data_IF_272949672482
#
_entry.id   IF_272949672482
#
_cell.length_a   1.000
_cell.length_b   1.000
_cell.length_c   1.000
_cell.angle_alpha   90.00
_cell.angle_beta   90.00
_cell.angle_gamma   90.00
#
_symmetry.space_group_name_H-M   'P 1'
#
loop_
_entity.id
_entity.type
_entity.pdbx_description
1 polymer ?
#
# COMPACT_ATOMS: atom_id res chain seq x y z
N UNK A 1 -21.55 -5.26 -71.54
CA UNK A 1 -20.56 -5.21 -72.12
C UNK A 1 -19.40 -5.42 -71.43
N UNK A 2 -17.78 -6.21 -71.68
CA UNK A 2 -16.79 -5.77 -70.86
C UNK A 2 -17.02 -5.83 -69.90
N UNK A 3 -15.92 -6.25 -69.46
CA UNK A 3 -14.48 -7.26 -69.14
C UNK A 3 -13.26 -6.32 -69.10
N UNK A 4 -11.92 -6.18 -68.37
CA UNK A 4 -11.52 -7.47 -67.53
C UNK A 4 -10.55 -6.17 -67.50
N UNK A 5 -9.94 -6.47 -65.67
CA UNK A 5 -9.01 -7.64 -65.30
C UNK A 5 -8.90 -7.83 -64.16
N UNK A 6 -8.87 -9.34 -64.18
CA UNK A 6 -8.42 -10.16 -62.62
C UNK A 6 -6.49 -10.09 -63.43
N UNK A 7 -6.14 -10.77 -61.99
CA UNK A 7 -5.24 -11.85 -61.92
C UNK A 7 -4.62 -11.52 -59.96
N UNK A 8 -4.79 -12.43 -59.34
CA UNK A 8 -3.76 -13.99 -59.21
C UNK A 8 -2.99 -13.13 -58.05
N UNK A 9 -2.37 -14.36 -57.36
CA UNK A 9 -2.53 -15.55 -56.44
C UNK A 9 -1.84 -15.24 -55.06
N UNK A 10 -2.58 -16.20 -53.97
CA UNK A 10 -2.97 -17.10 -53.19
C UNK A 10 -1.05 -17.31 -53.48
N UNK A 11 -0.77 -17.38 -52.20
CA UNK A 11 0.01 -18.18 -51.54
C UNK A 11 0.35 -18.47 -50.09
N UNK A 12 -0.77 -19.58 -48.97
CA UNK A 12 -0.31 -20.81 -48.68
C UNK A 12 0.70 -20.56 -47.22
N UNK A 13 0.09 -20.63 -46.53
CA UNK A 13 -0.36 -22.37 -45.34
C UNK A 13 0.94 -22.49 -44.76
N UNK A 14 0.78 -22.43 -43.43
CA UNK A 14 0.33 -23.43 -42.68
C UNK A 14 0.85 -23.02 -41.25
N UNK A 15 -0.38 -23.79 -40.55
CA UNK A 15 0.16 -23.94 -39.11
C UNK A 15 -0.34 -22.71 -38.16
N UNK A 16 -1.09 -22.64 -37.26
CA UNK A 16 -1.75 -23.70 -35.96
C UNK A 16 -3.18 -23.17 -35.89
N UNK A 17 -4.03 -24.58 -36.19
CA UNK A 17 -4.69 -24.72 -34.95
C UNK A 17 -4.89 -26.39 -34.55
N UNK A 18 -4.08 -26.59 -33.54
CA UNK A 18 -4.47 -27.42 -32.84
C UNK A 18 -4.98 -27.31 -31.48
N UNK A 19 -6.96 -27.53 -30.96
CA UNK A 19 -6.96 -27.36 -30.14
C UNK A 19 -6.66 -28.60 -29.24
N UNK A 20 -6.28 -27.67 -27.88
CA UNK A 20 -6.92 -28.59 -26.61
C UNK A 20 -7.91 -28.05 -26.00
N UNK A 21 -8.86 -28.39 -25.64
CA UNK A 21 -10.14 -28.19 -25.21
C UNK A 21 -9.62 -28.57 -24.08
N UNK A 22 -10.06 -27.65 -22.91
CA UNK A 22 -9.92 -28.16 -21.47
C UNK A 22 -11.46 -28.45 -21.08
N UNK A 23 -12.12 -29.53 -21.00
CA UNK A 23 -13.73 -29.49 -20.28
C UNK A 23 -13.44 -28.59 -18.70
N UNK A 24 -13.68 -28.23 -18.82
CA UNK A 24 -14.12 -27.69 -17.24
C UNK A 24 -15.25 -28.46 -16.89
N UNK A 25 -15.31 -29.21 -16.99
CA UNK A 25 -16.76 -30.17 -16.02
C UNK A 25 -16.11 -30.90 -14.64
N UNK A 26 -16.34 -30.46 -13.79
CA UNK A 26 -16.07 -30.74 -12.30
C UNK A 26 -15.93 -29.81 -11.13
N UNK A 27 -16.29 -30.05 -9.76
CA UNK A 27 -16.30 -28.80 -8.66
C UNK A 27 -14.83 -28.35 -8.66
N UNK A 28 -14.59 -27.44 -8.49
CA UNK A 28 -12.75 -27.24 -8.28
C UNK A 28 -12.72 -27.98 -6.95
N UNK A 29 -12.04 -28.68 -6.54
CA UNK A 29 -11.63 -29.22 -5.45
C UNK A 29 -11.11 -28.50 -4.25
N UNK A 30 -11.95 -28.13 -3.27
CA UNK A 30 -11.74 -27.17 -2.34
C UNK A 30 -10.07 -27.26 -1.70
N UNK A 31 -9.38 -28.60 -2.35
CA UNK A 31 -8.13 -28.65 -1.85
C UNK A 31 -7.11 -27.83 -2.82
N UNK A 32 -7.17 -28.33 -3.64
CA UNK A 32 -7.08 -27.14 -5.04
C UNK A 32 -6.75 -24.99 -4.74
N UNK A 33 -7.83 -25.09 -4.56
CA UNK A 33 -8.21 -23.49 -4.25
C UNK A 33 -7.22 -23.40 -2.72
N UNK A 34 -7.75 -24.03 -1.85
CA UNK A 34 -6.36 -24.09 -0.09
C UNK A 34 -5.26 -23.76 -0.57
N UNK A 35 -4.39 -25.05 -1.81
CA UNK A 35 -3.34 -24.92 -2.20
C UNK A 35 -2.55 -23.55 -2.63
N UNK A 36 -3.50 -22.80 -3.71
CA UNK A 36 -3.31 -21.83 -4.17
C UNK A 36 -3.02 -20.43 -3.49
N UNK A 37 -3.96 -20.72 -2.34
CA UNK A 37 -4.53 -19.47 -1.46
C UNK A 37 -3.70 -19.19 -0.03
N UNK A 38 -2.75 -20.74 0.13
CA UNK A 38 -2.17 -20.24 1.26
C UNK A 38 -0.58 -20.92 1.05
N UNK A 39 0.17 -19.27 1.06
CA UNK A 39 1.34 -19.35 0.95
C UNK A 39 2.35 -20.57 1.94
N UNK A 40 3.47 -21.54 1.71
CA UNK A 40 4.34 -22.63 2.05
C UNK A 40 4.59 -21.86 3.39
N UNK A 41 4.88 -22.99 4.09
CA UNK A 41 5.83 -22.35 5.40
C UNK A 41 7.12 -21.87 5.28
N UNK A 42 7.71 -22.12 4.19
CA UNK A 42 9.02 -21.56 3.79
C UNK A 42 8.82 -20.35 3.93
N UNK A 43 7.68 -20.01 2.48
CA UNK A 43 7.81 -18.46 2.13
C UNK A 43 7.30 -17.18 3.31
N UNK A 44 5.93 -18.15 3.95
CA UNK A 44 5.91 -17.56 5.84
C UNK A 44 6.97 -17.08 6.77
N UNK A 45 7.96 -17.78 6.87
CA UNK A 45 9.29 -17.92 7.61
C UNK A 45 9.53 -16.89 7.06
N UNK A 46 9.96 -17.03 5.61
CA UNK A 46 10.82 -16.09 4.96
C UNK A 46 10.51 -14.06 5.09
N UNK A 47 9.30 -14.62 4.75
CA UNK A 47 8.99 -13.24 4.67
C UNK A 47 8.18 -12.69 6.01
N UNK A 48 7.88 -13.36 7.23
CA UNK A 48 8.54 -13.23 8.52
C UNK A 48 9.58 -12.37 9.24
N UNK A 49 10.55 -13.07 8.29
CA UNK A 49 12.34 -12.96 8.91
C UNK A 49 12.36 -11.30 8.24
N UNK A 50 12.10 -10.90 6.90
CA UNK A 50 12.26 -9.86 6.13
C UNK A 50 11.57 -8.76 6.79
N UNK A 51 10.66 -9.14 7.16
CA UNK A 51 9.48 -7.80 7.72
C UNK A 51 9.96 -7.41 9.37
N UNK A 52 10.61 -8.64 10.19
CA UNK A 52 11.05 -8.13 11.31
C UNK A 52 12.82 -7.62 10.88
N UNK A 53 13.80 -7.69 9.77
CA UNK A 53 14.29 -6.62 9.57
C UNK A 53 14.27 -5.29 9.15
N UNK A 54 12.68 -5.32 8.53
CA UNK A 54 12.46 -3.76 8.33
C UNK A 54 11.83 -3.57 9.66
N UNK A 55 11.34 -3.94 10.52
CA UNK A 55 10.63 -3.59 11.89
C UNK A 55 11.38 -3.02 12.89
N UNK A 56 13.05 -3.33 12.37
CA UNK A 56 14.46 -3.03 13.70
C UNK A 56 14.32 -1.68 13.53
N UNK A 57 14.28 -0.88 15.14
CA UNK A 57 14.45 0.50 15.55
C UNK A 57 15.44 1.10 14.33
N UNK A 58 16.52 0.81 14.25
CA UNK A 58 17.86 1.97 13.43
C UNK A 58 17.36 1.31 11.88
N UNK A 59 16.39 0.64 11.73
CA UNK A 59 16.00 0.54 9.90
C UNK A 59 14.64 1.70 10.18
N UNK A 60 13.59 1.67 11.18
CA UNK A 60 12.35 2.64 11.07
C UNK A 60 12.81 3.83 11.04
N UNK A 61 14.19 4.08 12.40
CA UNK A 61 14.52 5.63 12.36
C UNK A 61 15.32 6.20 11.33
N UNK A 62 15.83 5.53 10.22
CA UNK A 62 16.37 5.69 8.76
C UNK A 62 15.30 6.19 8.17
N UNK A 63 13.89 5.68 8.19
CA UNK A 63 13.08 5.50 7.13
C UNK A 63 12.24 7.13 7.99
N UNK A 64 12.18 7.81 8.99
CA UNK A 64 11.58 8.17 10.10
C UNK A 64 12.69 9.47 9.57
N UNK A 65 13.86 9.62 9.73
CA UNK A 65 14.69 10.00 9.21
C UNK A 65 14.83 10.89 7.73
N UNK A 66 14.07 10.28 6.87
CA UNK A 66 14.00 10.61 4.96
C UNK A 66 12.55 10.60 5.18
N UNK A 67 11.81 11.31 6.08
CA UNK A 67 10.46 11.67 6.18
C UNK A 67 10.20 13.21 6.81
N UNK A 68 12.11 13.81 6.96
CA UNK A 68 12.18 14.90 8.02
C UNK A 68 13.31 15.73 7.11
N UNK A 69 12.81 15.27 5.54
CA UNK A 69 14.32 16.14 5.23
C UNK A 69 13.59 17.95 5.13
N UNK A 70 15.05 18.61 4.73
CA UNK A 70 14.66 20.27 5.48
C UNK A 70 14.26 20.43 3.62
N UNK A 71 13.09 21.61 3.24
CA UNK A 71 12.99 22.39 1.92
C UNK A 71 13.71 22.54 1.38
N UNK A 72 13.44 22.30 -0.20
CA UNK A 72 14.23 22.69 -1.22
C UNK A 72 15.55 21.32 -1.53
N UNK A 73 14.75 20.21 -0.83
CA UNK A 73 15.70 18.87 -1.84
C UNK A 73 15.05 18.65 -2.93
N UNK A 74 15.63 17.61 -3.83
CA UNK A 74 14.83 16.93 -4.88
C UNK A 74 14.35 15.90 -4.71
N UNK A 75 13.28 15.94 -3.64
CA UNK A 75 12.36 15.03 -3.23
C UNK A 75 12.05 13.36 -3.70
N UNK A 76 11.88 13.31 -4.76
CA UNK A 76 12.13 12.04 -5.59
C UNK A 76 13.07 11.00 -5.87
N UNK A 77 13.72 12.06 -6.27
CA UNK A 77 15.63 11.80 -6.47
C UNK A 77 16.17 11.05 -4.72
N UNK A 78 16.02 11.54 -3.62
CA UNK A 78 16.64 11.62 -2.35
C UNK A 78 15.61 10.87 -1.72
N UNK A 79 14.73 10.56 -1.68
CA UNK A 79 13.88 9.80 -1.61
C UNK A 79 14.26 8.08 -1.99
N UNK A 80 14.57 8.10 -3.56
CA UNK A 80 14.72 7.19 -3.89
C UNK A 80 16.52 6.46 -3.93
N UNK A 81 17.60 7.19 -3.14
CA UNK A 81 18.92 7.04 -2.52
C UNK A 81 18.44 6.64 -1.92
N UNK A 82 17.62 7.26 -0.74
CA UNK A 82 17.85 6.76 0.75
C UNK A 82 16.98 5.22 0.78
N UNK A 83 15.43 5.41 0.05
CA UNK A 83 15.18 3.76 0.12
C UNK A 83 16.41 2.86 -0.46
N UNK A 84 16.90 3.45 -1.17
CA UNK A 84 18.04 2.15 -1.76
C UNK A 84 19.41 1.73 -0.73
N UNK A 85 19.71 2.78 0.01
CA UNK A 85 20.35 3.09 1.52
C UNK A 85 19.48 2.10 2.48
N UNK A 86 18.49 1.97 2.47
CA UNK A 86 17.86 1.09 3.75
C UNK A 86 17.74 -0.41 3.40
N UNK A 87 17.42 -0.70 1.94
CA UNK A 87 17.09 -1.69 1.10
C UNK A 87 18.91 -2.55 0.98
N UNK A 88 20.21 -1.93 0.77
CA UNK A 88 21.51 -2.31 0.91
C UNK A 88 21.68 -2.89 2.47
N UNK A 89 21.72 -2.00 3.50
CA UNK A 89 21.59 -2.44 4.86
C UNK A 89 20.45 -3.39 5.33
N UNK A 90 19.53 -3.61 4.60
CA UNK A 90 18.76 -4.62 4.96
C UNK A 90 19.31 -6.28 4.57
N UNK A 91 20.09 -5.63 3.02
CA UNK A 91 20.85 -6.82 2.17
C UNK A 91 21.49 -7.56 2.82
N UNK A 92 22.40 -6.81 3.67
CA UNK A 92 23.45 -6.50 4.08
C UNK A 92 23.21 -7.42 5.31
N UNK A 93 22.10 -7.07 6.30
CA UNK A 93 21.85 -8.12 7.12
C UNK A 93 21.07 -9.33 6.98
N UNK A 94 20.80 -9.71 5.86
CA UNK A 94 20.59 -10.91 5.32
C UNK A 94 22.06 -11.42 5.16
N UNK A 95 23.07 -11.31 4.56
CA UNK A 95 24.56 -11.45 4.28
C UNK A 95 24.44 -12.04 5.76
N UNK A 96 24.52 -11.33 6.95
CA UNK A 96 25.44 -11.43 7.97
C UNK A 96 24.39 -13.06 8.52
N UNK A 97 23.06 -13.03 8.31
CA UNK A 97 21.93 -13.75 8.82
C UNK A 97 22.64 -15.37 8.74
N UNK A 98 22.97 -15.89 7.38
CA UNK A 98 23.31 -17.05 6.81
C UNK A 98 24.40 -17.23 6.16
N UNK A 99 24.92 -18.43 6.18
CA UNK A 99 26.20 -18.13 5.03
C UNK A 99 25.44 -19.33 4.26
N UNK A 100 24.21 -19.92 3.86
CA UNK A 100 23.85 -20.57 2.69
C UNK A 100 23.54 -19.72 1.69
N UNK A 101 23.39 -20.07 0.71
CA UNK A 101 23.40 -19.10 -0.76
C UNK A 101 21.73 -19.22 -0.94
N UNK A 102 21.40 -20.50 -0.68
CA UNK A 102 19.53 -20.80 -0.60
C UNK A 102 19.42 -19.65 -0.21
N UNK A 103 19.04 -19.69 1.07
CA UNK A 103 18.23 -19.06 2.25
C UNK A 103 18.74 -17.33 2.00
N UNK A 104 19.92 -16.75 1.97
CA UNK A 104 20.42 -15.71 1.36
C UNK A 104 19.29 -15.12 0.17
N UNK A 105 19.34 -15.83 -0.97
CA UNK A 105 18.76 -15.41 -2.19
C UNK A 105 17.01 -15.39 -1.68
N UNK A 106 16.57 -16.32 -1.43
CA UNK A 106 14.94 -16.68 -0.71
C UNK A 106 14.67 -15.48 -0.04
N UNK A 107 15.37 -14.84 1.06
CA UNK A 107 15.30 -13.70 1.82
C UNK A 107 15.87 -12.46 0.96
N UNK A 108 16.93 -12.29 -0.13
CA UNK A 108 16.61 -10.60 -0.68
C UNK A 108 15.56 -10.73 -1.88
N UNK A 109 15.26 -12.23 -2.52
CA UNK A 109 13.72 -11.42 -3.40
C UNK A 109 12.19 -10.68 -2.55
N UNK A 110 12.65 -11.33 -1.31
CA UNK A 110 11.45 -10.92 -0.47
C UNK A 110 11.81 -9.17 0.07
N UNK A 111 12.84 -9.20 0.40
CA UNK A 111 13.02 -7.71 0.82
C UNK A 111 12.64 -6.23 -0.18
N UNK A 112 12.36 -6.55 -1.37
CA UNK A 112 11.78 -5.54 -2.04
C UNK A 112 10.85 -5.61 -2.41
N UNK A 113 9.48 -6.59 -2.52
CA UNK A 113 8.10 -6.52 -1.96
C UNK A 113 7.97 -5.87 -0.63
N UNK A 114 8.84 -6.52 0.25
CA UNK A 114 8.04 -5.81 1.89
C UNK A 114 8.46 -4.68 2.08
N UNK A 115 9.63 -3.91 1.50
CA UNK A 115 10.16 -2.27 1.57
C UNK A 115 9.13 -1.61 0.30
N UNK A 116 8.47 -2.10 -0.75
CA UNK A 116 7.86 -1.32 -1.52
C UNK A 116 6.20 -1.41 -0.73
N UNK A 117 5.86 -2.53 -0.40
CA UNK A 117 4.51 -2.24 0.52
C UNK A 117 4.54 -1.03 1.42
N UNK A 118 5.74 -0.98 2.23
CA UNK A 118 5.98 0.15 3.38
C UNK A 118 5.84 1.05 2.65
N UNK A 119 6.34 1.70 1.66
CA UNK A 119 6.36 2.98 0.96
C UNK A 119 4.80 3.27 0.51
N UNK A 120 4.28 2.09 -0.51
CA UNK A 120 3.04 2.67 -0.55
C UNK A 120 2.05 2.76 0.20
N UNK A 121 2.29 1.89 1.18
CA UNK A 121 1.31 2.27 2.68
C UNK A 121 1.57 3.54 2.71
N UNK A 122 2.96 4.41 3.27
CA UNK A 122 3.42 5.54 3.12
C UNK A 122 2.63 6.57 2.44
N UNK A 123 2.85 6.73 1.40
CA UNK A 123 2.19 7.22 0.08
C UNK A 123 0.88 7.42 0.30
N UNK A 124 0.21 6.05 0.41
CA UNK A 124 -1.21 6.24 0.50
C UNK A 124 -2.23 7.08 1.94
N UNK A 125 -1.44 6.79 3.31
CA UNK A 125 -2.10 7.59 4.16
C UNK A 125 -1.66 8.46 4.55
N UNK A 126 -0.17 9.39 3.93
CA UNK A 126 -0.03 10.71 3.82
C UNK A 126 -0.82 11.86 2.41
N UNK A 127 -0.69 11.14 1.52
CA UNK A 127 -1.64 11.46 0.62
C UNK A 127 -3.50 10.98 0.48
N UNK A 128 -3.71 10.49 0.86
CA UNK A 128 -5.31 10.67 1.22
C UNK A 128 -5.94 10.16 2.34
N UNK A 129 -5.45 10.13 3.68
CA UNK A 129 -5.78 10.09 4.73
C UNK A 129 -5.26 11.34 5.47
N UNK A 130 -4.15 11.51 5.85
CA UNK A 130 -3.97 12.34 6.46
C UNK A 130 -3.82 14.01 5.65
N UNK A 131 -4.24 13.62 4.42
CA UNK A 131 -3.94 15.20 3.40
C UNK A 131 -2.63 16.00 3.57
N UNK A 132 -1.39 15.56 3.93
CA UNK A 132 -0.49 16.29 3.67
C UNK A 132 -0.25 16.25 2.51
N UNK A 133 -1.15 17.41 1.97
CA UNK A 133 -1.02 18.19 0.65
C UNK A 133 0.72 19.01 0.46
N UNK A 134 1.00 17.81 -0.76
CA UNK A 134 2.29 18.71 -1.35
C UNK A 134 1.99 20.12 -2.13
N UNK A 135 1.58 20.67 -2.25
CA UNK A 135 0.97 22.32 -2.62
C UNK A 135 2.31 23.24 -1.67
N UNK A 136 2.36 22.89 -0.42
CA UNK A 136 3.22 23.28 0.22
C UNK A 136 4.58 22.30 0.60
N UNK A 137 5.65 22.75 0.11
CA UNK A 137 6.69 21.78 0.73
C UNK A 137 7.36 20.87 1.94
N UNK A 138 5.85 20.94 2.91
CA UNK A 138 5.78 20.23 4.01
C UNK A 138 6.12 18.71 4.02
N UNK A 139 7.35 17.86 3.37
CA UNK A 139 7.74 16.92 3.76
C UNK A 139 7.49 16.05 4.70
N UNK A 140 6.88 15.78 5.54
CA UNK A 140 6.66 15.63 6.87
C UNK A 140 5.55 14.18 6.35
N UNK A 141 6.55 12.78 6.32
CA UNK A 141 5.63 11.80 6.13
C UNK A 141 4.89 11.61 7.25
N UNK A 142 3.44 11.72 7.99
CA UNK A 142 2.70 11.11 9.03
C UNK A 142 2.96 9.77 9.74
N UNK A 143 2.65 9.19 8.10
CA UNK A 143 2.76 8.13 7.98
C UNK A 143 3.98 7.13 8.80
N UNK A 144 5.34 7.70 8.35
CA UNK A 144 6.52 7.43 8.70
C UNK A 144 6.45 6.95 10.32
N UNK A 145 6.06 7.86 11.30
CA UNK A 145 5.91 7.51 12.29
C UNK A 145 5.05 6.44 13.20
N UNK A 146 4.48 5.62 12.32
CA UNK A 146 3.20 4.68 12.97
C UNK A 146 3.32 3.43 11.92
N UNK A 147 5.15 3.48 11.49
CA UNK A 147 5.70 1.29 10.91
C UNK A 147 5.84 1.07 12.11
N UNK A 148 5.86 0.94 13.14
CA UNK A 148 5.56 0.32 14.19
C UNK A 148 4.01 -0.48 14.56
N UNK A 149 3.39 0.02 13.90
CA UNK A 149 1.86 -0.08 14.33
C UNK A 149 1.40 -1.13 12.88
N UNK A 150 2.03 -1.58 11.96
CA UNK A 150 1.87 -2.01 10.56
C UNK A 150 1.01 -3.37 11.21
N UNK A 151 -0.35 -4.08 10.71
CA UNK A 151 -0.43 -5.59 11.36
C UNK A 151 -0.16 -5.90 9.42
N UNK A 152 0.53 -6.92 9.66
CA UNK A 152 0.91 -8.03 8.45
C UNK A 152 0.07 -9.50 8.12
N UNK A 153 -0.13 -9.67 6.74
CA UNK A 153 -0.42 -10.60 6.47
C UNK A 153 0.98 -11.89 6.26
N UNK A 154 0.46 -12.63 6.44
CA UNK A 154 0.97 -14.20 6.03
C UNK A 154 2.06 -14.01 4.39
N UNK A 155 1.52 -13.18 3.69
CA UNK A 155 2.23 -13.02 2.17
C UNK A 155 2.89 -11.85 2.22
N UNK A 156 3.10 -11.27 3.17
CA UNK A 156 3.99 -10.23 3.44
C UNK A 156 3.40 -8.79 2.83
N UNK A 157 1.96 -8.50 2.84
CA UNK A 157 1.01 -7.20 2.83
C UNK A 157 0.35 -6.60 4.18
N UNK A 158 0.28 -5.57 3.68
CA UNK A 158 -0.05 -4.68 4.93
C UNK A 158 -1.30 -5.24 5.37
N UNK A 159 -2.28 -5.29 5.82
CA UNK A 159 -3.08 -5.43 6.35
C UNK A 159 -3.88 -3.97 7.01
N UNK A 160 -4.14 -3.47 5.89
CA UNK A 160 -4.96 -1.80 5.54
C UNK A 160 -5.60 -1.60 6.90
N UNK A 161 -6.91 -2.25 6.98
CA UNK A 161 -7.77 -1.87 7.59
C UNK A 161 -7.72 -2.72 9.23
N UNK A 162 -6.49 -3.67 9.48
CA UNK A 162 -6.31 -3.93 10.96
C UNK A 162 -5.30 -3.23 11.37
N UNK A 163 -4.53 -2.53 10.62
CA UNK A 163 -3.48 -1.64 10.82
C UNK A 163 -4.40 0.11 11.33
N UNK A 164 -5.49 0.42 10.09
CA UNK A 164 -5.73 1.09 10.89
C UNK A 164 -6.74 1.07 12.01
N UNK A 165 -7.20 0.43 12.48
CA UNK A 165 -8.08 -0.22 14.05
C UNK A 165 -6.53 -0.21 15.07
N UNK A 166 -5.56 -0.95 14.69
CA UNK A 166 -4.43 -0.45 15.53
C UNK A 166 -3.94 0.71 15.96
N UNK A 167 -3.70 1.48 14.64
CA UNK A 167 -3.34 3.24 14.88
C UNK A 167 -4.76 4.05 15.52
N UNK A 168 -6.03 3.78 15.50
CA UNK A 168 -7.30 4.16 16.13
C UNK A 168 -6.91 4.09 17.51
N UNK A 169 -6.50 2.94 18.27
CA UNK A 169 -6.35 2.55 19.56
C UNK A 169 -5.11 3.38 20.23
N UNK A 170 -4.36 4.15 19.83
CA UNK A 170 -3.08 5.07 20.10
C UNK A 170 -3.37 6.00 20.29
N UNK A 171 -2.81 6.40 21.35
CA UNK A 171 -3.12 7.91 22.81
C UNK A 171 -2.28 8.73 21.29
N UNK A 172 -1.22 8.35 20.92
CA UNK A 172 -0.38 9.65 20.25
C UNK A 172 -1.13 10.19 18.99
N UNK A 173 -2.17 9.43 18.42
CA UNK A 173 -2.55 9.89 17.06
C UNK A 173 -3.41 11.32 17.74
N UNK A 174 -3.71 12.47 16.63
CA UNK A 174 -4.41 13.47 17.53
C UNK A 174 -5.67 12.57 16.79
N UNK A 175 -6.69 13.49 17.70
CA UNK A 175 -8.18 13.17 17.48
C UNK A 175 -8.59 13.40 16.18
N UNK A 176 -7.80 14.72 15.26
CA UNK A 176 -8.53 15.23 14.19
C UNK A 176 -7.72 13.89 13.07
N UNK A 177 -6.77 13.47 13.45
CA UNK A 177 -5.80 12.41 12.08
C UNK A 177 -6.48 10.75 12.61
N UNK A 178 -7.18 10.58 13.82
CA UNK A 178 -7.92 9.59 14.31
C UNK A 178 -9.44 9.90 13.39
N UNK A 179 -10.17 10.89 13.26
CA UNK A 179 -10.96 11.33 12.49
C UNK A 179 -11.14 10.88 10.98
N UNK A 180 -9.97 11.64 10.30
CA UNK A 180 -9.81 11.04 8.91
C UNK A 180 -9.12 9.62 8.77
N UNK A 181 -8.94 9.15 9.70
CA UNK A 181 -8.27 7.63 9.49
C UNK A 181 -9.91 6.99 9.81
N UNK A 182 -10.43 6.91 10.37
CA UNK A 182 -11.64 6.37 11.06
C UNK A 182 -12.85 6.49 9.43
N UNK A 183 -12.63 8.04 9.18
CA UNK A 183 -13.73 8.24 7.80
C UNK A 183 -13.16 7.35 6.75
N UNK A 184 -11.73 7.41 6.49
CA UNK A 184 -10.92 6.78 5.05
C UNK A 184 -11.32 5.27 5.03
N UNK A 185 -11.59 5.14 6.25
CA UNK A 185 -11.98 3.39 6.47
C UNK A 185 -13.06 2.76 6.99
N UNK A 186 -14.03 3.97 6.51
CA UNK A 186 -15.94 4.14 6.53
C UNK A 186 -15.71 2.70 8.54
N UNK A 187 -14.87 3.14 9.40
CA UNK A 187 -15.07 2.93 11.14
C UNK A 187 -16.49 3.77 11.36
N UNK A 188 -17.59 3.57 11.46
CA UNK A 188 -18.77 4.56 11.73
C UNK A 188 -19.07 4.12 13.14
N UNK A 189 -18.67 3.71 14.09
CA UNK A 189 -18.89 3.79 15.20
C UNK A 189 -17.71 4.79 15.94
N UNK A 190 -16.49 4.91 15.83
CA UNK A 190 -15.29 5.29 15.63
C UNK A 190 -15.46 6.73 15.64
N UNK A 191 -16.40 6.79 14.01
CA UNK A 191 -16.55 8.21 13.56
C UNK A 191 -17.45 8.61 14.38
N UNK A 192 -18.64 8.30 14.93
CA UNK A 192 -19.28 8.97 15.76
C UNK A 192 -18.83 9.37 17.44
N UNK A 193 -17.86 8.54 17.69
CA UNK A 193 -17.21 8.97 19.05
C UNK A 193 -16.29 9.56 18.63
N UNK A 194 -15.79 10.17 17.50
CA UNK A 194 -14.60 11.48 17.48
C UNK A 194 -15.14 12.28 16.83
N UNK A 195 -16.03 12.61 16.12
CA UNK A 195 -16.67 13.99 15.62
C UNK A 195 -16.86 15.08 16.75
N UNK A 196 -17.30 15.09 17.52
CA UNK A 196 -17.75 15.72 18.76
C UNK A 196 -16.31 17.07 19.19
N UNK A 197 -15.51 16.15 18.75
CA UNK A 197 -14.24 16.71 19.39
C UNK A 197 -13.64 17.24 18.67
N UNK A 198 -13.65 17.25 17.07
CA UNK A 198 -13.23 17.70 15.94
C UNK A 198 -13.97 18.64 14.81
N UNK A 199 -15.36 18.55 15.07
CA UNK A 199 -16.14 18.75 14.02
C UNK A 199 -16.09 20.49 13.93
N UNK A 200 -15.19 21.50 14.57
CA UNK A 200 -15.63 23.09 14.57
C UNK A 200 -13.97 22.90 13.92
N UNK A 201 -13.11 21.73 13.74
CA UNK A 201 -11.64 22.14 12.80
C UNK A 201 -11.78 21.45 11.56
N UNK A 202 -12.57 20.41 11.66
CA UNK A 202 -12.43 19.94 10.33
C UNK A 202 -13.69 20.65 9.19
N UNK A 203 -14.43 21.37 9.67
CA UNK A 203 -15.61 22.28 8.73
C UNK A 203 -14.49 23.47 8.03
N UNK A 204 -13.19 23.29 8.53
CA UNK A 204 -12.18 24.56 8.18
C UNK A 204 -11.37 23.97 7.09
N UNK A 205 -11.34 22.56 6.52
CA UNK A 205 -10.67 21.76 6.13
C UNK A 205 -10.88 22.49 4.75
N UNK A 206 -9.51 22.61 3.71
CA UNK A 206 -9.58 22.96 2.63
C UNK A 206 -9.53 21.67 1.25
N UNK A 207 -9.26 20.71 1.96
CA UNK A 207 -8.98 19.28 0.87
C UNK A 207 -10.16 18.63 0.48
N UNK A 208 -10.96 18.84 0.09
CA UNK A 208 -12.59 18.13 -0.30
C UNK A 208 -12.32 17.59 -1.53
N UNK A 209 -11.42 17.58 -2.50
CA UNK A 209 -11.51 16.43 -3.72
C UNK A 209 -10.34 15.14 -3.16
N UNK A 210 -9.49 15.57 -2.22
CA UNK A 210 -8.81 14.30 -1.59
C UNK A 210 -9.35 13.42 -0.40
N UNK A 211 -10.39 13.95 0.29
CA UNK A 211 -10.75 14.08 1.56
C UNK A 211 -12.32 13.47 1.47
N UNK A 212 -12.43 12.90 0.24
CA UNK A 212 -14.21 12.53 0.16
C UNK A 212 -15.06 12.41 1.14
N UNK A 213 -14.26 10.83 1.74
CA UNK A 213 -15.17 10.28 2.94
C UNK A 213 -15.20 11.17 4.41
N UNK A 214 -13.96 11.82 4.31
CA UNK A 214 -14.18 12.73 5.46
C UNK A 214 -15.44 13.90 5.84
N UNK A 215 -15.55 14.29 4.49
CA UNK A 215 -16.65 15.40 4.21
C UNK A 215 -17.95 14.56 4.00
N UNK A 216 -18.02 13.68 3.28
CA UNK A 216 -18.86 12.81 3.37
C UNK A 216 -19.58 12.82 5.24
N UNK A 217 -19.03 11.81 5.57
CA UNK A 217 -18.80 11.64 6.96
C UNK A 217 -19.13 13.24 7.61
N UNK A 218 -18.62 14.16 7.63
CA UNK A 218 -19.12 15.08 8.46
C UNK A 218 -20.29 15.57 8.46
N UNK A 219 -20.91 16.19 6.88
CA UNK A 219 -22.21 16.13 6.28
C UNK A 219 -23.18 15.50 6.81
N UNK A 220 -23.08 14.22 6.58
CA UNK A 220 -24.03 13.18 7.14
C UNK A 220 -24.31 13.75 8.04
N UNK A 221 -23.40 13.53 9.57
CA UNK A 221 -23.93 13.79 10.83
C UNK A 221 -24.10 15.24 11.24
N UNK A 222 -23.53 16.67 10.78
CA UNK A 222 -23.89 17.74 11.14
C UNK A 222 -25.31 18.17 10.38
N UNK A 223 -25.82 17.43 9.28
CA UNK A 223 -26.68 17.95 8.29
C UNK A 223 -26.28 19.08 7.31
N UNK A 224 -25.08 19.42 6.95
CA UNK A 224 -24.84 20.61 6.11
C UNK A 224 -24.07 20.15 5.05
N UNK A 225 -24.63 19.80 4.11
CA UNK A 225 -24.58 19.91 2.95
C UNK A 225 -24.00 20.66 1.51
N UNK A 226 -24.01 21.81 2.27
CA UNK A 226 -24.08 23.40 1.18
C UNK A 226 -22.68 22.75 0.41
N UNK A 227 -21.65 22.22 0.91
CA UNK A 227 -20.69 21.73 0.33
C UNK A 227 -20.33 20.85 -0.78
N UNK A 228 -20.87 20.01 -0.64
CA UNK A 228 -21.69 18.77 -1.30
C UNK A 228 -21.60 18.75 -3.10
N UNK A 229 -23.00 19.81 -2.88
CA UNK A 229 -23.32 20.47 -4.09
C UNK A 229 -22.25 21.57 -4.62
N UNK A 230 -21.47 21.84 -4.15
CA UNK A 230 -20.67 22.81 -5.44
C UNK A 230 -19.48 21.73 -6.02
#
# INVERSE_FOLDING_TARGET
MNKRKLANNAMNSSNFLKRAKISVEGPLKENVIRYYLMPSLEHISAVKIVITLWSRADIQDAIIKLSTLPEGYNYSRDMNKLCQGVKNKILDMVLELSEFDVIRKILSDIINPIGQEIFDWMEYQDSRVFCNNYRYQYTQHIAANYLDSLVWTSRGIIDYEETAKTLLAKVQISDNNKYHLACAYCFEDDIAIIIPKVVDTVLDLWCFDIQTMVYFWTAHLTGDFTELNK
#
